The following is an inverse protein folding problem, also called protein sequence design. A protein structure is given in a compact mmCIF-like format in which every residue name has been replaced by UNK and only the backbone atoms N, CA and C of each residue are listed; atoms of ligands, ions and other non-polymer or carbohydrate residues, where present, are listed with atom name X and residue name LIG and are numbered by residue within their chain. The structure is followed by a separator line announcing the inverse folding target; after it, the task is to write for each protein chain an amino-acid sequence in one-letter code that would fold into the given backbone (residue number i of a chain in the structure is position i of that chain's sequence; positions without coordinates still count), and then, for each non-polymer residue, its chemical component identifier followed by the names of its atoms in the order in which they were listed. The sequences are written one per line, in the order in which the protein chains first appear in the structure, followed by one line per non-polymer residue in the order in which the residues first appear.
data_IF_571520117530
#
_entry.id   IF_571520117530
#
_cell.length_a   1.000
_cell.length_b   1.000
_cell.length_c   1.000
_cell.angle_alpha   90.00
_cell.angle_beta   90.00
_cell.angle_gamma   90.00
#
_symmetry.space_group_name_H-M   'P 1'
#
loop_
_entity.id
_entity.type
_entity.pdbx_description
1 polymer ?
#
# COMPACT_ATOMS: atom_id res chain seq x y z
N UNK A 1 9.81 -1.96 3.48
CA UNK A 1 7.63 -1.58 4.31
C UNK A 1 7.50 -0.46 5.05
N UNK A 2 6.85 0.69 4.73
CA UNK A 2 6.14 2.01 4.74
C UNK A 2 5.60 1.34 6.51
N UNK A 3 5.61 1.88 7.53
CA UNK A 3 4.65 1.55 8.33
C UNK A 3 3.55 2.02 8.54
N UNK A 4 3.08 2.82 7.50
CA UNK A 4 2.30 3.26 7.66
C UNK A 4 0.45 2.30 7.83
N UNK A 5 0.68 1.08 8.26
CA UNK A 5 -0.44 0.46 7.58
C UNK A 5 -0.84 0.20 9.52
N UNK A 6 -0.88 0.79 10.37
CA UNK A 6 -1.00 0.43 12.27
C UNK A 6 -2.29 0.99 12.31
N UNK A 7 -2.63 2.02 11.58
CA UNK A 7 -4.18 3.09 11.85
C UNK A 7 -5.27 2.43 11.83
N UNK A 8 -5.55 1.30 11.22
CA UNK A 8 -6.62 0.29 10.79
C UNK A 8 -6.98 -0.47 11.99
N UNK A 9 -6.13 -0.44 12.91
CA UNK A 9 -6.70 -1.61 14.04
C UNK A 9 -7.65 -0.36 15.25
N UNK A 10 -7.83 0.61 15.12
CA UNK A 10 -8.76 1.56 15.80
C UNK A 10 -8.27 1.87 17.14
N UNK A 11 -7.35 1.05 17.90
CA UNK A 11 -7.27 0.91 18.87
C UNK A 11 -6.19 2.51 19.71
N UNK A 12 -5.99 3.53 19.11
CA UNK A 12 -5.99 4.92 19.38
C UNK A 12 -6.75 6.03 19.58
N UNK A 13 -7.94 5.41 19.13
CA UNK A 13 -9.87 5.98 19.46
C UNK A 13 -10.00 6.20 20.80
N UNK A 14 -10.37 7.01 21.22
CA UNK A 14 -11.39 7.43 22.58
C UNK A 14 -12.15 6.37 22.44
N UNK A 15 -12.92 5.58 22.08
CA UNK A 15 -13.57 4.89 21.90
C UNK A 15 -12.84 3.41 22.24
N UNK A 16 -12.15 2.93 21.68
CA UNK A 16 -11.67 1.87 22.32
C UNK A 16 -10.86 1.43 23.40
N UNK A 17 -10.25 2.92 23.88
CA UNK A 17 -9.82 3.35 25.26
C UNK A 17 -10.53 2.88 26.39
N UNK A 18 -11.66 3.61 26.08
CA UNK A 18 -13.03 3.54 27.16
C UNK A 18 -13.08 1.86 27.07
N UNK A 19 -13.69 1.19 26.11
CA UNK A 19 -14.41 0.21 25.69
C UNK A 19 -13.26 -0.91 26.80
N UNK A 20 -11.40 -0.53 26.62
CA UNK A 20 -11.15 -1.41 27.03
C UNK A 20 -11.05 -1.08 28.48
N UNK A 21 -11.00 0.01 29.00
CA UNK A 21 -10.95 0.18 30.48
C UNK A 21 -11.97 -0.39 30.88
N UNK A 22 -13.27 -0.45 30.47
CA UNK A 22 -14.61 -0.83 31.22
C UNK A 22 -14.21 -2.12 31.10
N UNK A 23 -13.63 -2.56 30.00
CA UNK A 23 -13.77 -4.16 30.06
C UNK A 23 -12.65 -4.82 31.54
N UNK A 24 -11.35 -3.94 31.96
CA UNK A 24 -10.32 -4.14 32.30
C UNK A 24 -10.89 -4.22 33.81
N UNK A 25 -10.93 -2.92 34.00
CA UNK A 25 -12.21 -2.32 35.17
C UNK A 25 -13.38 -3.54 35.70
N UNK A 26 -13.91 -4.20 34.93
CA UNK A 26 -15.18 -5.44 35.17
C UNK A 26 -14.50 -6.59 35.45
N UNK A 27 -13.19 -6.67 35.28
CA UNK A 27 -12.42 -7.86 35.42
C UNK A 27 -11.32 -7.53 36.64
N UNK A 28 -10.81 -6.39 37.04
CA UNK A 28 -10.68 -6.07 38.00
C UNK A 28 -11.43 -6.21 39.55
N UNK A 29 -12.88 -5.92 38.97
CA UNK A 29 -13.87 -6.27 39.95
C UNK A 29 -13.79 -7.22 39.87
N UNK A 30 -14.12 -8.39 39.54
CA UNK A 30 -14.24 -9.63 39.63
C UNK A 30 -12.83 -10.38 40.45
N UNK A 31 -11.75 -9.99 39.80
CA UNK A 31 -10.77 -10.07 40.43
C UNK A 31 -10.75 -10.07 42.16
N UNK A 32 -11.53 -8.51 42.52
CA UNK A 32 -11.33 -8.49 43.58
C UNK A 32 -12.25 -8.78 44.81
N UNK A 33 -13.41 -9.06 44.40
CA UNK A 33 -14.24 -10.13 44.82
C UNK A 33 -13.87 -11.05 44.99
N UNK A 34 -13.24 -12.15 44.76
CA UNK A 34 -12.21 -13.31 44.86
C UNK A 34 -11.04 -13.45 45.77
N UNK A 35 -10.53 -12.30 46.00
CA UNK A 35 -9.10 -12.39 46.33
C UNK A 35 -8.87 -12.29 48.35
N UNK A 36 -8.09 -13.16 48.48
CA UNK A 36 -7.85 -13.07 49.98
C UNK A 36 -7.00 -12.10 50.22
N UNK A 37 -6.93 -12.29 51.48
CA UNK A 37 -6.13 -11.13 52.29
C UNK A 37 -4.27 -10.95 51.53
N UNK A 38 -3.74 -12.46 52.01
CA UNK A 38 -2.45 -12.64 51.60
C UNK A 38 -1.59 -12.50 50.01
N UNK A 39 -2.89 -12.39 48.86
CA UNK A 39 -2.52 -12.69 47.56
C UNK A 39 -2.82 -11.03 47.15
N UNK A 40 -3.37 -9.87 47.60
CA UNK A 40 -3.69 -8.28 47.32
C UNK A 40 -2.30 -7.72 46.70
N UNK A 41 -1.02 -8.05 47.46
CA UNK A 41 0.10 -7.47 46.77
C UNK A 41 0.60 -8.09 45.11
N UNK A 42 0.63 -8.93 45.44
CA UNK A 42 0.67 -9.68 43.61
C UNK A 42 -0.23 -9.36 43.13
N UNK A 43 -1.56 -9.90 43.15
CA UNK A 43 -2.43 -9.16 42.38
C UNK A 43 -2.57 -7.70 41.92
N UNK A 44 -2.53 -6.50 43.02
CA UNK A 44 -2.44 -5.60 42.50
C UNK A 44 -1.29 -5.05 41.80
N UNK A 45 0.11 -5.29 41.59
CA UNK A 45 1.40 -5.44 40.47
C UNK A 45 0.82 -5.88 39.48
N UNK A 46 0.15 -7.15 39.61
CA UNK A 46 -0.54 -7.55 38.29
C UNK A 46 -1.44 -6.74 37.01
N UNK A 47 -2.34 -6.12 38.11
CA UNK A 47 -3.69 -5.43 37.70
C UNK A 47 -2.56 -4.06 37.16
N UNK A 48 -1.90 -3.45 38.26
CA UNK A 48 -0.98 -2.07 37.37
C UNK A 48 -0.55 -2.51 36.32
N UNK A 49 0.21 -3.26 36.04
CA UNK A 49 1.17 -3.79 34.28
C UNK A 49 -0.07 -3.75 33.79
N UNK A 50 -0.82 -4.83 33.74
CA UNK A 50 -1.99 -4.71 32.85
C UNK A 50 -3.21 -3.26 32.31
N UNK A 51 -2.97 -2.68 33.62
CA UNK A 51 -3.01 -1.44 33.40
C UNK A 51 -2.38 -0.39 32.25
N UNK A 52 -0.99 -0.26 33.00
CA UNK A 52 0.01 0.34 31.81
C UNK A 52 0.26 -0.64 30.44
N UNK A 53 -0.06 -1.44 30.24
CA UNK A 53 -0.30 -1.96 28.69
C UNK A 53 -1.41 -1.96 28.17
N UNK A 54 -2.39 -1.53 28.50
CA UNK A 54 -3.67 -1.34 28.59
C UNK A 54 -3.64 -0.15 28.28
N UNK A 55 -2.95 1.21 28.71
CA UNK A 55 -2.80 2.64 28.36
C UNK A 55 -1.73 2.84 26.90
N UNK A 56 -0.76 2.08 27.41
CA UNK A 56 0.30 2.42 26.32
C UNK A 56 -0.12 1.65 24.93
N UNK A 57 -0.97 0.81 24.44
CA UNK A 57 -1.23 0.01 23.54
C UNK A 57 -2.33 1.01 22.85
N UNK A 58 -2.97 1.65 23.82
CA UNK A 58 -4.46 2.59 23.68
C UNK A 58 -3.80 4.45 23.39
N UNK A 59 -2.91 4.46 23.48
CA UNK A 59 -2.21 5.75 23.46
C UNK A 59 -2.40 5.67 21.95
N UNK A 60 -2.75 7.91 21.67
CA UNK A 60 -3.52 7.98 20.66
C UNK A 60 -1.94 7.91 19.27
N UNK A 61 -2.09 7.45 18.51
CA UNK A 61 -0.62 7.38 17.64
C UNK A 61 -1.15 6.96 16.22
N UNK A 62 -1.07 7.10 15.47
CA UNK A 62 -0.49 6.46 13.95
C UNK A 62 0.05 5.61 13.51
N UNK A 63 1.34 5.02 14.54
CA UNK A 63 2.49 4.61 14.03
C UNK A 63 2.48 3.20 14.90
N UNK A 64 3.33 2.39 14.97
CA UNK A 64 3.82 1.22 15.73
C UNK A 64 4.31 1.73 16.89
N UNK A 65 4.04 0.62 18.26
CA UNK A 65 5.37 1.27 19.42
C UNK A 65 6.31 0.89 19.57
N UNK A 66 7.06 2.27 19.71
CA UNK A 66 8.33 2.37 19.41
C UNK A 66 8.87 0.53 20.23
N UNK A 67 10.09 -0.08 19.41
CA UNK A 67 10.70 -1.55 19.90
C UNK A 67 10.67 -1.76 21.99
N UNK A 68 10.87 -0.61 22.58
CA UNK A 68 11.79 -0.58 23.87
C UNK A 68 10.10 -0.73 24.47
N UNK A 69 9.09 0.35 24.19
CA UNK A 69 8.11 0.68 24.90
C UNK A 69 7.06 -0.89 24.73
N UNK A 70 6.68 -1.50 23.68
CA UNK A 70 6.99 -2.83 23.09
C UNK A 70 7.03 -3.75 23.47
N UNK A 71 8.51 -3.80 23.70
CA UNK A 71 9.03 -5.67 24.56
C UNK A 71 8.53 -4.79 25.78
N UNK A 72 8.71 -3.89 27.12
CA UNK A 72 8.59 -3.53 27.93
C UNK A 72 6.81 -3.78 28.02
N UNK A 73 5.82 -3.78 27.22
CA UNK A 73 3.96 -3.98 27.25
C UNK A 73 4.26 -5.91 27.38
N UNK A 74 5.06 -6.18 26.43
CA UNK A 74 5.21 -7.70 26.31
C UNK A 74 5.61 -8.28 27.71
N UNK A 75 6.69 -7.70 28.08
CA UNK A 75 6.92 -8.31 29.58
C UNK A 75 6.07 -8.24 30.50
N UNK A 76 5.76 -6.75 30.75
CA UNK A 76 4.54 -6.67 31.35
C UNK A 76 3.25 -7.33 31.48
N UNK A 77 3.10 -7.49 30.44
CA UNK A 77 1.85 -8.98 30.16
C UNK A 77 1.97 -10.09 30.67
N UNK A 78 3.66 -10.64 30.18
CA UNK A 78 3.83 -12.20 30.48
C UNK A 78 4.31 -12.27 32.31
N UNK A 79 4.69 -11.30 32.76
CA UNK A 79 4.98 -10.63 34.36
C UNK A 79 3.22 -10.92 35.01
N UNK A 80 2.55 -9.92 34.09
CA UNK A 80 1.35 -10.04 35.21
C UNK A 80 0.64 -10.86 35.17
N UNK A 81 0.57 -11.76 34.07
CA UNK A 81 0.08 -13.35 34.25
C UNK A 81 0.96 -14.22 34.96
N UNK A 82 1.99 -14.06 35.41
CA UNK A 82 2.55 -15.30 35.66
C UNK A 82 2.46 -15.12 37.42
N UNK A 83 2.20 -13.29 37.70
CA UNK A 83 1.99 -13.32 38.88
C UNK A 83 0.42 -13.60 39.18
N UNK A 84 -0.12 -13.85 38.40
CA UNK A 84 -1.63 -14.35 39.15
C UNK A 84 -1.76 -15.79 38.65
N UNK A 85 -1.02 -17.11 38.35
CA UNK A 85 -0.46 -18.13 38.01
C UNK A 85 -0.98 -18.59 39.76
N UNK A 86 -0.48 -17.87 40.61
CA UNK A 86 -0.59 -18.98 41.75
C UNK A 86 -2.03 -18.66 42.30
N UNK A 87 -2.43 -17.99 41.78
CA UNK A 87 -3.53 -17.51 42.63
C UNK A 87 -5.25 -17.95 41.65
N UNK A 88 -4.73 -18.44 40.36
CA UNK A 88 -5.38 -19.15 39.78
C UNK A 88 -5.96 -20.55 40.35
N UNK A 89 -7.15 -21.05 40.78
CA UNK A 89 -7.58 -22.47 41.09
C UNK A 89 -8.13 -22.89 39.81
N UNK A 90 -7.42 -23.86 39.54
CA UNK A 90 -7.57 -24.42 38.08
C UNK A 90 -8.67 -25.57 38.43
N UNK A 91 -9.90 -25.72 37.19
CA UNK A 91 -10.31 -25.09 36.30
C UNK A 91 -10.97 -23.10 36.17
N UNK A 92 -10.99 -22.92 37.08
CA UNK A 92 -11.63 -21.56 37.68
C UNK A 92 -11.02 -20.59 36.34
N UNK A 93 -11.51 -20.21 35.87
CA UNK A 93 -11.58 -18.71 34.75
C UNK A 93 -10.56 -17.67 35.20
N UNK A 94 -9.06 -18.13 35.53
CA UNK A 94 -8.53 -16.70 36.25
C UNK A 94 -8.28 -15.69 34.81
N UNK A 95 -9.29 -14.72 35.05
CA UNK A 95 -9.52 -13.43 34.23
C UNK A 95 -7.96 -12.75 34.20
N UNK A 96 -7.39 -12.61 35.16
CA UNK A 96 -5.54 -11.82 35.72
C UNK A 96 -4.64 -12.83 34.56
N UNK A 97 -4.89 -14.03 33.97
CA UNK A 97 -4.17 -14.99 33.36
C UNK A 97 -4.80 -14.67 31.69
N UNK A 98 -5.90 -14.87 31.99
CA UNK A 98 -6.54 -14.83 30.37
C UNK A 98 -6.51 -13.26 29.60
N UNK A 99 -6.97 -12.05 30.75
CA UNK A 99 -6.54 -10.46 29.98
C UNK A 99 -5.45 -10.16 29.22
N UNK A 100 -3.79 -10.96 30.10
CA UNK A 100 -2.53 -10.45 29.26
C UNK A 100 -2.70 -11.02 27.91
N UNK A 101 -3.23 -12.22 27.43
CA UNK A 101 -3.51 -12.21 26.39
C UNK A 101 -3.69 -12.25 25.48
N UNK A 102 -4.88 -10.86 25.66
CA UNK A 102 -5.76 -10.08 24.63
C UNK A 102 -4.58 -8.87 24.68
N UNK A 103 -3.99 -8.46 25.62
CA UNK A 103 -2.74 -7.48 25.40
C UNK A 103 -1.86 -7.97 24.54
N UNK A 104 -1.40 -8.68 24.41
CA UNK A 104 -0.58 -9.49 23.42
C UNK A 104 -0.86 -9.76 22.50
N UNK A 105 -2.35 -10.32 22.13
CA UNK A 105 -3.19 -10.26 21.01
C UNK A 105 -3.06 -8.78 20.43
N UNK A 106 -3.65 -7.78 20.95
CA UNK A 106 -3.40 -6.48 20.38
C UNK A 106 -2.18 -5.89 20.63
N UNK A 107 -0.86 -6.25 21.37
CA UNK A 107 0.11 -5.48 20.29
C UNK A 107 0.38 -5.98 19.36
N UNK A 108 0.29 -7.40 18.58
CA UNK A 108 0.06 -7.60 17.75
C UNK A 108 -0.86 -6.83 16.43
N UNK A 109 -1.66 -6.15 16.77
CA UNK A 109 -2.60 -6.02 15.80
C UNK A 109 -2.04 -4.58 15.78
N UNK A 110 -1.71 -3.61 17.23
CA UNK A 110 -0.86 -2.30 16.75
C UNK A 110 0.52 -2.54 15.91
N UNK A 111 1.12 -3.66 15.60
CA UNK A 111 2.02 -3.62 14.63
C UNK A 111 3.27 -4.60 14.85
N UNK A 112 3.50 -4.94 16.25
CA UNK A 112 4.28 -5.55 16.74
C UNK A 112 4.57 -6.97 17.25
N UNK A 113 4.23 -7.34 15.97
CA UNK A 113 3.88 -8.95 15.49
C UNK A 113 4.86 -9.98 16.62
N UNK A 114 6.36 -9.88 16.50
CA UNK A 114 7.11 -10.58 16.75
C UNK A 114 7.30 -10.59 18.64
N UNK A 115 7.08 -9.21 19.22
CA UNK A 115 7.02 -9.62 20.17
C UNK A 115 5.68 -9.99 21.08
N UNK A 116 4.37 -9.89 19.89
CA UNK A 116 3.17 -10.22 20.56
C UNK A 116 2.77 -11.78 20.26
N UNK A 117 3.30 -12.28 19.05
CA UNK A 117 3.92 -14.06 19.19
C UNK A 117 4.73 -14.60 19.69
N UNK A 118 5.64 -13.48 20.47
CA UNK A 118 6.75 -14.66 21.13
C UNK A 118 6.41 -14.15 22.83
N UNK A 119 5.23 -13.55 23.00
CA UNK A 119 5.19 -13.07 23.94
C UNK A 119 3.93 -13.96 24.64
N UNK A 120 2.95 -14.11 23.49
CA UNK A 120 1.67 -15.18 23.32
C UNK A 120 1.66 -16.49 23.72
N UNK A 121 2.78 -17.30 22.63
CA UNK A 121 3.66 -18.46 23.24
C UNK A 121 4.02 -18.32 24.36
N UNK A 122 4.52 -17.74 24.46
CA UNK A 122 5.74 -18.02 26.10
C UNK A 122 4.16 -17.87 27.49
N UNK A 123 3.24 -17.72 27.10
CA UNK A 123 2.58 -17.14 28.03
C UNK A 123 1.25 -18.89 27.75
N UNK A 124 1.35 -18.54 27.05
CA UNK A 124 0.42 -20.28 26.76
C UNK A 124 1.45 -21.64 27.43
N UNK A 125 2.88 -21.40 26.80
CA UNK A 125 3.48 -22.73 27.17
C UNK A 125 4.10 -22.49 28.76
N UNK A 126 3.88 -21.45 29.52
CA UNK A 126 3.70 -21.22 30.65
C UNK A 126 2.52 -21.82 31.82
N UNK A 127 1.40 -21.76 31.13
CA UNK A 127 -0.20 -21.75 31.17
C UNK A 127 0.17 -23.92 31.62
N UNK A 128 0.64 -24.15 30.56
CA UNK A 128 0.97 -25.78 30.38
C UNK A 128 1.68 -26.04 31.69
N UNK A 129 3.08 -25.04 31.46
CA UNK A 129 3.82 -25.82 32.15
C UNK A 129 3.56 -25.65 33.79
N UNK A 130 2.71 -24.51 34.16
CA UNK A 130 2.15 -24.57 35.77
C UNK A 130 0.86 -25.73 35.45
N UNK A 131 0.15 -26.05 34.97
CA UNK A 131 -0.66 -26.92 35.10
C UNK A 131 -0.27 -28.20 34.98
N UNK A 132 0.60 -28.53 34.50
CA UNK A 132 1.37 -30.09 34.54
C UNK A 132 2.19 -29.92 36.15
N UNK A 133 2.90 -28.83 36.49
CA UNK A 133 3.68 -28.67 37.92
C UNK A 133 2.76 -28.83 39.01
N UNK A 134 1.50 -28.86 38.92
CA UNK A 134 0.63 -29.16 40.40
C UNK A 134 -0.33 -30.24 39.99
N UNK A 135 0.22 -31.26 38.83
CA UNK A 135 -0.43 -32.28 39.09
C UNK A 135 -1.42 -32.45 37.78
N UNK A 136 -2.15 -31.40 37.63
CA UNK A 136 -3.55 -31.18 36.28
C UNK A 136 -3.10 -32.39 35.35
N UNK A 137 -4.45 -32.92 35.45
CA UNK A 137 -4.66 -33.97 34.08
C UNK A 137 -4.65 -33.36 32.57
N UNK A 138 -4.35 -33.85 31.60
CA UNK A 138 -4.30 -32.97 30.38
C UNK A 138 -5.35 -32.34 29.97
N UNK A 139 -6.71 -32.85 30.31
CA UNK A 139 -7.93 -32.23 29.57
C UNK A 139 -8.02 -30.78 31.03
N UNK A 140 -8.20 -31.05 31.85
CA UNK A 140 -7.54 -29.76 32.53
C UNK A 140 -6.60 -28.74 32.00
N UNK A 141 -5.74 -28.98 31.54
CA UNK A 141 -4.64 -28.15 30.83
C UNK A 141 -5.08 -27.53 30.06
N UNK A 142 -5.63 -28.24 29.29
CA UNK A 142 -6.24 -28.02 27.80
C UNK A 142 -6.88 -26.73 27.86
N UNK A 143 -8.03 -27.19 28.60
CA UNK A 143 -9.23 -26.07 28.98
C UNK A 143 -8.82 -24.67 29.93
N UNK A 144 -7.86 -24.71 30.77
CA UNK A 144 -6.84 -23.45 30.88
C UNK A 144 -6.32 -22.78 30.39
N UNK A 145 -5.61 -23.68 29.10
CA UNK A 145 -5.41 -22.64 27.71
C UNK A 145 -5.85 -22.41 26.54
N UNK A 146 -7.08 -23.14 26.54
CA UNK A 146 -8.22 -23.23 25.35
C UNK A 146 -8.55 -21.47 25.37
N UNK A 147 -9.00 -20.61 26.67
CA UNK A 147 -9.49 -19.26 26.10
C UNK A 147 -8.29 -18.59 25.55
N UNK A 148 -6.96 -18.59 26.26
CA UNK A 148 -5.68 -17.43 25.76
C UNK A 148 -5.35 -18.17 24.18
N UNK A 149 -5.78 -19.48 23.86
CA UNK A 149 -5.40 -19.52 22.57
C UNK A 149 -6.49 -19.47 21.49
N UNK A 150 -7.76 -19.09 22.04
CA UNK A 150 -8.31 -18.74 21.09
C UNK A 150 -8.17 -17.14 21.23
N UNK A 151 -8.13 -16.44 22.19
CA UNK A 151 -8.18 -15.26 22.05
C UNK A 151 -7.26 -14.56 21.33
N UNK A 152 -5.74 -15.62 21.65
CA UNK A 152 -4.61 -14.80 20.14
C UNK A 152 -4.93 -15.10 18.66
N UNK A 153 -5.81 -16.47 18.59
CA UNK A 153 -6.08 -16.49 17.16
C UNK A 153 -6.84 -15.41 16.31
N UNK A 154 -8.07 -15.31 17.83
CA UNK A 154 -9.07 -14.22 17.17
C UNK A 154 -8.03 -12.38 17.00
N UNK A 155 -7.09 -12.04 17.91
CA UNK A 155 -5.67 -11.53 17.34
C UNK A 155 -5.65 -11.55 16.44
N UNK A 156 -4.33 -12.48 15.76
CA UNK A 156 -4.18 -12.86 14.55
C UNK A 156 -4.88 -12.80 13.29
N UNK A 157 -6.29 -13.58 13.66
CA UNK A 157 -7.28 -13.15 12.31
C UNK A 157 -7.73 -11.30 11.97
N UNK A 158 -7.84 -11.22 13.25
CA UNK A 158 -8.52 -9.73 13.00
C UNK A 158 -7.11 -8.86 12.24
N UNK A 159 -5.93 -8.91 12.81
CA UNK A 159 -4.99 -8.40 12.42
C UNK A 159 -4.56 -8.26 10.38
N UNK A 160 -5.28 -10.04 10.11
CA UNK A 160 -5.06 -10.36 8.67
C UNK A 160 -6.17 -9.44 7.79
N UNK A 161 -7.10 -9.70 8.79
CA UNK A 161 -8.57 -8.95 7.98
C UNK A 161 -8.23 -7.15 7.92
N UNK A 162 -7.91 -6.53 8.80
CA UNK A 162 -7.65 -5.36 8.37
C UNK A 162 -6.46 -4.55 7.56
N UNK A 163 -5.24 -5.71 7.69
CA UNK A 163 -4.06 -6.18 6.88
C UNK A 163 -4.61 -6.02 5.17
N UNK A 164 -5.54 -6.96 4.66
CA UNK A 164 -6.16 -7.15 3.94
C UNK A 164 -7.30 -5.84 3.23
N UNK A 165 -7.87 -5.86 4.31
CA UNK A 165 -8.72 -4.52 3.57
C UNK A 165 -8.14 -3.48 3.31
N UNK A 166 -7.05 -2.82 4.14
CA UNK A 166 -6.07 -1.60 3.51
C UNK A 166 -5.41 -2.05 2.67
N UNK A 167 -4.63 -2.94 2.06
CA UNK A 167 -4.12 -3.67 1.06
C UNK A 167 -5.14 -3.34 -0.09
N UNK A 168 -6.33 -3.66 -0.23
CA UNK A 168 -7.19 -3.71 -1.21
C UNK A 168 -7.55 -2.03 -1.36
N UNK A 169 -8.20 -1.37 -0.41
CA UNK A 169 -7.94 0.37 -0.71
C UNK A 169 -7.24 0.78 -0.96
N UNK A 170 -5.77 0.74 -0.85
CA UNK A 170 -4.70 1.29 -1.81
C UNK A 170 -4.27 0.42 -2.85
N UNK A 171 -4.77 -0.44 -2.98
CA UNK A 171 -4.97 -1.25 -4.63
C UNK A 171 -6.07 0.43 -5.43
N UNK A 172 -7.04 -0.22 -4.72
CA UNK A 172 -8.21 0.59 -5.44
C UNK A 172 -7.99 2.55 -5.77
N UNK A 173 -7.51 2.70 -4.57
CA UNK A 173 -6.59 4.30 -4.36
C UNK A 173 -5.69 4.45 -5.94
N UNK A 174 -5.08 3.46 -5.72
CA UNK A 174 -3.91 3.36 -7.04
C UNK A 174 -4.13 3.30 -8.03
N UNK A 175 -5.43 2.55 -8.85
CA UNK A 175 -5.89 2.20 -9.91
C UNK A 175 -6.76 3.63 -10.29
N UNK A 176 -7.17 4.46 -9.34
CA UNK A 176 -7.58 5.30 -9.32
C UNK A 176 -6.97 6.43 -9.93
N UNK A 177 -5.76 6.61 -8.68
CA UNK A 177 -5.22 7.80 -9.16
C UNK A 177 -4.01 7.32 -10.47
N UNK A 178 -4.48 6.40 -11.56
CA UNK A 178 -3.29 6.15 -12.96
C UNK A 178 -4.52 6.14 -13.48
N UNK A 179 -5.68 6.23 -13.35
CA UNK A 179 -6.78 6.76 -14.32
C UNK A 179 -6.96 7.99 -14.21
N UNK A 180 -7.03 8.53 -13.42
CA UNK A 180 -7.42 10.19 -13.44
C UNK A 180 -5.59 10.76 -14.50
N UNK A 181 -4.35 9.80 -13.77
CA UNK A 181 -3.39 10.56 -14.92
C UNK A 181 -3.67 10.33 -16.40
N UNK A 182 -4.05 9.36 -16.57
CA UNK A 182 -4.67 8.72 -17.93
C UNK A 182 -5.48 9.88 -18.60
N UNK A 183 -6.70 10.43 -18.15
CA UNK A 183 -7.56 10.85 -18.40
C UNK A 183 -7.42 12.32 -18.89
N UNK A 184 -6.30 12.83 -17.66
CA UNK A 184 -5.85 14.38 -17.74
C UNK A 184 -4.73 14.29 -19.15
N UNK A 185 -3.97 12.64 -19.67
CA UNK A 185 -3.30 12.98 -20.74
C UNK A 185 -4.07 12.84 -21.62
N UNK A 186 -4.98 12.28 -21.91
CA UNK A 186 -5.74 12.18 -23.08
C UNK A 186 -6.56 13.69 -23.57
N UNK A 187 -7.46 13.95 -22.33
CA UNK A 187 -7.22 15.52 -22.24
C UNK A 187 -6.42 16.63 -22.91
N UNK A 188 -5.46 16.59 -22.29
CA UNK A 188 -3.98 17.27 -23.05
C UNK A 188 -3.75 16.79 -24.08
N UNK A 189 -3.55 15.44 -25.17
CA UNK A 189 -3.87 15.36 -25.86
C UNK A 189 -4.87 15.80 -27.25
N UNK A 190 -6.21 16.01 -26.33
CA UNK A 190 -7.58 15.99 -27.52
C UNK A 190 -6.94 17.28 -27.72
N UNK A 191 -6.78 18.40 -26.69
CA UNK A 191 -6.70 19.93 -26.83
C UNK A 191 -5.78 20.65 -27.90
N UNK A 192 -4.70 19.46 -27.90
CA UNK A 192 -3.29 19.67 -28.45
C UNK A 192 -3.75 19.61 -30.34
N UNK A 193 -4.66 18.41 -29.79
CA UNK A 193 -5.18 18.29 -31.35
C UNK A 193 -5.88 19.45 -32.13
N UNK A 194 -7.30 19.76 -31.31
CA UNK A 194 -8.19 20.94 -31.31
C UNK A 194 -7.51 22.09 -31.78
N UNK A 195 -6.22 22.70 -30.96
CA UNK A 195 -5.43 23.98 -31.58
C UNK A 195 -4.89 23.36 -32.75
N UNK A 196 -4.22 22.66 -33.48
CA UNK A 196 -3.47 21.81 -34.36
C UNK A 196 -4.50 22.44 -35.70
N UNK A 197 -5.87 21.65 -35.19
CA UNK A 197 -6.92 21.80 -36.11
C UNK A 197 -7.36 23.07 -36.57
N UNK A 198 -7.28 24.10 -35.38
CA UNK A 198 -7.69 25.86 -35.66
C UNK A 198 -7.01 26.14 -36.30
N UNK A 199 -5.17 25.66 -35.82
CA UNK A 199 -4.59 26.80 -36.32
C UNK A 199 -4.22 26.31 -38.22
N UNK A 200 -4.73 25.08 -38.10
CA UNK A 200 -4.40 24.60 -39.83
C UNK A 200 -5.89 25.20 -40.32
N UNK A 201 -6.92 25.04 -40.35
CA UNK A 201 -8.48 26.08 -40.50
C UNK A 201 -7.44 27.57 -40.72
N UNK A 202 -7.06 27.97 -39.86
CA UNK A 202 -7.06 29.38 -40.14
C UNK A 202 -5.61 30.17 -41.14
N UNK A 203 -5.15 29.03 -41.07
CA UNK A 203 -4.29 28.74 -42.49
C UNK A 203 -4.76 28.55 -43.74
N UNK A 204 -5.36 27.77 -43.63
CA UNK A 204 -6.21 27.19 -45.14
C UNK A 204 -7.05 28.23 -45.79
N UNK A 205 -8.08 28.42 -44.44
CA UNK A 205 -9.33 29.57 -44.97
C UNK A 205 -9.20 30.59 -45.83
N UNK A 206 -8.34 31.42 -45.73
CA UNK A 206 -8.25 32.61 -47.15
C UNK A 206 -7.99 32.37 -48.24
N UNK A 207 -7.17 31.01 -49.08
CA UNK A 207 -6.69 30.72 -49.88
C UNK A 207 -8.11 29.89 -50.74
N UNK A 208 -8.50 28.74 -49.59
CA UNK A 208 -9.55 28.24 -50.04
C UNK A 208 -11.30 29.23 -50.45
N UNK A 209 -11.07 30.19 -49.55
CA UNK A 209 -12.10 31.17 -50.08
C UNK A 209 -11.40 31.79 -51.24
N UNK A 210 -11.24 32.45 -51.33
CA UNK A 210 -10.25 32.82 -52.61
C UNK A 210 -10.74 31.79 -53.78
N UNK A 211 -10.66 31.07 -54.32
CA UNK A 211 -10.78 29.74 -54.76
C UNK A 211 -12.29 29.53 -55.15
N UNK A 212 -13.05 29.57 -53.73
CA UNK A 212 -14.56 29.42 -53.46
C UNK A 212 -15.34 31.16 -54.76
N UNK A 213 -14.52 31.88 -54.60
CA UNK A 213 -14.87 33.21 -55.61
C UNK A 213 -14.96 32.92 -56.54
N UNK A 214 -13.89 32.36 -57.63
CA UNK A 214 -13.74 31.93 -59.17
C UNK A 214 -12.97 32.53 -59.35
N UNK A 215 -11.59 33.30 -58.61
CA UNK A 215 -10.05 33.43 -58.88
C UNK A 215 -9.65 33.06 -60.05
N UNK A 216 -9.20 33.31 -61.11
CA UNK A 216 -8.32 32.78 -61.75
C UNK A 216 -6.84 32.11 -61.21
N UNK A 217 -6.73 31.20 -60.90
CA UNK A 217 -5.06 30.57 -60.56
C UNK A 217 -4.47 30.75 -61.97
N UNK A 218 -3.62 31.70 -61.61
CA UNK A 218 -2.46 32.36 -62.36
C UNK A 218 -1.56 32.13 -61.87
N UNK A 219 -0.26 31.70 -61.87
CA UNK A 219 1.18 31.48 -61.49
C UNK A 219 1.78 31.93 -60.24
N UNK A 220 1.87 33.46 -59.70
CA UNK A 220 1.27 33.40 -58.46
C UNK A 220 0.48 33.21 -57.49
N UNK A 221 -0.82 32.67 -57.52
CA UNK A 221 -1.76 32.21 -56.93
C UNK A 221 -1.30 30.66 -56.47
N UNK A 222 -0.68 30.39 -57.74
CA UNK A 222 -0.54 28.50 -57.38
C UNK A 222 0.53 28.43 -56.38
N UNK A 223 1.52 29.29 -56.63
CA UNK A 223 2.77 29.19 -55.39
C UNK A 223 2.39 29.67 -54.41
N UNK A 224 1.47 30.18 -53.75
CA UNK A 224 0.75 30.50 -52.43
C UNK A 224 -0.04 29.45 -51.90
N UNK A 225 -0.63 29.06 -53.41
CA UNK A 225 -1.16 27.71 -52.89
C UNK A 225 -0.68 26.56 -52.12
N UNK A 226 0.43 25.95 -52.88
CA UNK A 226 1.37 25.36 -52.65
C UNK A 226 2.49 25.68 -51.99
N UNK A 227 2.78 26.63 -51.15
CA UNK A 227 3.23 27.08 -50.27
C UNK A 227 2.76 26.77 -48.82
N UNK A 228 1.39 26.99 -48.64
CA UNK A 228 0.17 27.21 -47.84
C UNK A 228 0.34 25.57 -47.95
N UNK A 229 0.30 24.56 -48.72
CA UNK A 229 0.19 23.54 -48.78
C UNK A 229 1.09 22.61 -47.61
N UNK A 230 2.62 22.95 -48.31
CA UNK A 230 3.49 22.56 -47.36
C UNK A 230 4.19 22.98 -46.69
N UNK A 231 3.27 24.32 -45.68
CA UNK A 231 3.49 24.65 -44.49
C UNK A 231 2.21 23.98 -43.99
N UNK A 232 1.02 23.30 -44.22
CA UNK A 232 0.45 22.55 -43.60
C UNK A 232 0.92 21.09 -42.93
N UNK A 233 1.52 20.84 -44.41
CA UNK A 233 2.20 19.32 -44.21
C UNK A 233 3.69 19.05 -43.16
N UNK A 234 4.38 20.42 -43.15
CA UNK A 234 5.18 20.04 -42.24
C UNK A 234 4.92 20.39 -41.08
N UNK A 235 4.05 21.40 -40.81
CA UNK A 235 2.98 21.51 -39.80
C UNK A 235 2.66 20.02 -39.09
N UNK A 236 2.45 19.58 -39.58
CA UNK A 236 1.69 18.00 -39.40
C UNK A 236 2.72 16.73 -39.15
N UNK A 237 3.73 16.95 -39.78
CA UNK A 237 4.94 16.38 -39.92
C UNK A 237 5.65 16.43 -38.98
N UNK A 238 5.89 17.83 -38.64
CA UNK A 238 7.28 18.25 -37.37
C UNK A 238 6.61 19.30 -36.60
N UNK A 239 5.49 18.75 -35.57
CA UNK A 239 5.25 19.63 -34.82
C UNK A 239 5.90 20.39 -33.97
N UNK A 240 7.13 20.12 -33.68
CA UNK A 240 7.98 20.40 -32.82
C UNK A 240 9.18 21.19 -33.27
N UNK A 241 9.07 21.44 -34.58
CA UNK A 241 9.91 22.34 -35.16
C UNK A 241 9.25 23.64 -35.56
N UNK A 242 8.27 23.75 -34.89
CA UNK A 242 7.75 25.40 -35.04
C UNK A 242 8.37 26.41 -34.60
N UNK A 243 9.25 27.41 -35.24
CA UNK A 243 9.29 28.54 -34.58
C UNK A 243 9.03 29.81 -35.81
N UNK A 244 8.63 30.61 -34.88
CA UNK A 244 7.74 32.03 -35.98
C UNK A 244 8.54 32.59 -37.09
N UNK A 245 9.76 32.62 -36.90
CA UNK A 245 11.05 33.13 -37.65
C UNK A 245 11.13 31.68 -38.82
N UNK A 246 11.64 30.70 -38.42
CA UNK A 246 12.10 29.96 -39.27
C UNK A 246 10.31 30.00 -40.34
N UNK A 247 9.57 29.68 -39.77
CA UNK A 247 8.52 29.27 -40.57
C UNK A 247 8.30 30.69 -41.54
N UNK A 248 8.24 31.80 -40.94
CA UNK A 248 8.40 32.48 -42.09
C UNK A 248 9.19 32.95 -43.05
N UNK A 249 10.57 32.51 -42.61
CA UNK A 249 11.75 32.16 -43.11
C UNK A 249 11.59 31.12 -44.39
N UNK A 250 11.29 30.02 -44.03
CA UNK A 250 10.98 28.79 -45.36
C UNK A 250 9.56 28.93 -46.35
N UNK A 251 8.79 29.84 -45.54
CA UNK A 251 7.33 30.90 -46.49
C UNK A 251 8.09 31.68 -47.55
N UNK A 252 9.03 32.60 -47.22
CA UNK A 252 9.40 33.51 -47.79
C UNK A 252 10.29 32.65 -49.03
N UNK A 253 11.25 31.67 -48.93
CA UNK A 253 12.10 31.16 -49.82
C UNK A 253 11.41 30.14 -50.50
N UNK A 254 9.95 29.24 -49.95
CA UNK A 254 9.09 28.79 -51.10
C UNK A 254 8.26 29.59 -52.15
N UNK A 255 7.97 31.14 -51.45
CA UNK A 255 7.43 32.16 -52.69
C UNK A 255 8.12 32.88 -53.40
N UNK A 256 9.64 32.19 -53.30
CA UNK A 256 10.79 32.36 -54.60
C UNK A 256 10.49 31.35 -55.61
N UNK A 257 9.90 30.53 -55.18
CA UNK A 257 10.60 29.13 -56.48
C UNK A 257 11.58 28.11 -55.49
N UNK A 258 12.13 28.47 -54.82
CA UNK A 258 13.13 27.70 -53.79
C UNK A 258 12.71 26.72 -53.43
N UNK A 259 12.20 25.66 -54.16
CA UNK A 259 11.84 24.24 -53.15
C UNK A 259 13.50 23.92 -52.67
N UNK A 260 13.73 24.17 -51.27
CA UNK A 260 14.58 23.46 -50.43
C UNK A 260 13.96 22.44 -50.09
N UNK A 261 14.77 20.97 -50.25
CA UNK A 261 14.02 19.85 -49.47
C UNK A 261 15.11 19.93 -48.05
N UNK A 262 14.33 20.88 -47.42
CA UNK A 262 14.89 20.50 -45.66
C UNK A 262 14.52 19.40 -45.71
N UNK A 263 15.20 18.87 -44.65
CA UNK A 263 14.61 17.38 -44.25
C UNK A 263 14.49 16.01 -44.47
N UNK A 264 15.50 15.56 -45.25
CA UNK A 264 15.86 13.73 -45.04
C UNK A 264 16.16 14.04 -43.61
N UNK A 265 15.70 13.25 -42.87
CA UNK A 265 16.30 12.97 -41.39
C UNK A 265 17.54 11.98 -42.23
N UNK A 266 18.74 12.14 -41.88
CA UNK A 266 20.10 11.21 -41.51
C UNK A 266 19.48 9.85 -40.43
N UNK A 267 19.04 9.13 -41.16
CA UNK A 267 18.54 8.03 -40.41
C UNK A 267 19.71 7.46 -39.46
N UNK A 268 19.77 7.09 -37.95
CA UNK A 268 20.85 6.70 -37.05
C UNK A 268 21.00 5.43 -37.54
N UNK A 269 22.22 4.91 -38.00
CA UNK A 269 22.12 3.23 -38.19
C UNK A 269 21.41 2.48 -37.54
N UNK A 270 21.06 1.32 -38.20
CA UNK A 270 19.87 0.79 -37.12
C UNK A 270 20.99 -0.15 -36.17
N UNK A 271 20.47 0.27 -34.74
CA UNK A 271 21.44 -0.96 -33.68
C UNK A 271 21.74 -2.37 -34.02
N UNK A 272 20.70 -2.80 -34.76
CA UNK A 272 20.06 -4.90 -34.62
C UNK A 272 21.13 -4.79 -35.55
N UNK A 273 22.05 -4.51 -36.64
CA UNK A 273 23.12 -5.19 -37.32
C UNK A 273 24.15 -5.60 -36.54
N UNK A 274 24.41 -5.70 -35.46
CA UNK A 274 25.42 -6.24 -34.97
C UNK A 274 24.96 -7.49 -34.14
N UNK A 275 25.30 -8.63 -35.61
CA UNK A 275 26.04 -9.90 -34.87
C UNK A 275 24.61 -10.83 -34.35
N UNK A 276 24.45 -11.50 -35.00
CA UNK A 276 23.62 -12.88 -34.79
C UNK A 276 24.70 -14.02 -33.82
N UNK A 277 25.01 -14.24 -32.35
CA UNK A 277 25.25 -15.59 -32.35
C UNK A 277 24.59 -16.78 -32.46
N UNK A 278 25.39 -17.38 -34.09
CA UNK A 278 25.54 -18.86 -33.84
C UNK A 278 25.02 -19.33 -33.05
N UNK A 279 23.57 -20.10 -32.57
CA UNK A 279 23.71 -20.75 -31.51
C UNK A 279 23.24 -22.02 -32.80
N UNK A 280 23.94 -22.86 -32.40
CA UNK A 280 23.95 -24.60 -33.10
C UNK A 280 22.91 -25.34 -32.62
N UNK A 281 22.73 -26.04 -32.98
CA UNK A 281 21.84 -27.07 -32.58
C UNK A 281 22.18 -28.25 -31.90
N UNK A 282 22.58 -28.37 -30.50
CA UNK A 282 22.28 -29.26 -29.51
C UNK A 282 21.43 -30.37 -29.50
N UNK A 283 20.71 -31.13 -30.36
CA UNK A 283 20.04 -32.59 -30.40
C UNK A 283 20.58 -32.89 -28.77
N UNK A 284 19.51 -32.76 -27.42
CA UNK A 284 19.45 -33.88 -26.59
C UNK A 284 18.05 -34.94 -26.42
N UNK A 285 18.74 -35.84 -26.91
CA UNK A 285 17.51 -37.17 -27.05
C UNK A 285 17.11 -37.26 -25.83
N UNK A 286 15.65 -38.35 -25.58
CA UNK A 286 14.95 -38.81 -24.97
C UNK A 286 15.93 -39.90 -23.78
N UNK A 287 15.42 -40.41 -23.00
CA UNK A 287 15.33 -41.63 -22.21
C UNK A 287 15.76 -41.51 -21.27
N UNK A 288 14.58 -41.81 -20.00
CA UNK A 288 14.81 -42.67 -19.08
C UNK A 288 13.87 -42.52 -17.55
N UNK A 289 12.52 -43.43 -18.19
CA UNK A 289 12.30 -44.54 -17.64
C UNK A 289 11.38 -43.93 -15.89
N UNK A 290 10.84 -44.74 -15.10
CA UNK A 290 10.34 -45.05 -14.30
C UNK A 290 10.68 -45.89 -13.16
N UNK A 291 10.26 -46.35 -12.44
CA UNK A 291 9.19 -46.59 -11.68
C UNK A 291 8.40 -45.51 -10.45
#
# INVERSE_FOLDING_TARGET
MSDTGTQAAGLGTRGARYTLLVVWTLGLWSTLVDTLPGEAVAIAVATALQAWCLLVLTTPGQGRLSVPRAAFCAAAAVAAALLAVPTASPPADSWSFNFPTYLLGLLTTRGNVRLGVGGGGLLIVSGIVFGASIGADAAAIAAFVALPIVAFIVGIVWRVAIASALEHERRDLAVASAAALATQAAEAATARDQTLIDDVRAEAAPVLEELRRGVSIGEPEARLIAATEEGIRDRIRSPGLRHPSLDAAVREARLRGSTSPCWAPSRPPRPWAMSSPSTSPTSWDASSTAP
#
